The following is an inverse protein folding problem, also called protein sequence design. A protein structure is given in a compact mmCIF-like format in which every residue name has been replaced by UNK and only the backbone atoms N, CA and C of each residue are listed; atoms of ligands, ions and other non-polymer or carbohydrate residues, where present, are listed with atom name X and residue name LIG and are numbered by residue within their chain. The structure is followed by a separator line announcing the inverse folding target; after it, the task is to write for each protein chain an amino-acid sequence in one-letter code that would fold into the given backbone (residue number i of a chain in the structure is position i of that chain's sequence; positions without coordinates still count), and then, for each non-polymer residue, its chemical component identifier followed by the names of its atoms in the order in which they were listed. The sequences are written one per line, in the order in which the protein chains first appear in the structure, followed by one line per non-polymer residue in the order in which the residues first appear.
data_IF_952176355054
#
_entry.id   IF_952176355054
#
_cell.length_a   1.000
_cell.length_b   1.000
_cell.length_c   1.000
_cell.angle_alpha   90.00
_cell.angle_beta   90.00
_cell.angle_gamma   90.00
#
_symmetry.space_group_name_H-M   'P 1'
#
loop_
_entity.id
_entity.type
_entity.pdbx_description
1 polymer ?
#
# COMPACT_ATOMS: atom_id res chain seq x y z
N UNK A 1 15.43 -5.73 3.27
CA UNK A 1 14.66 -6.44 2.86
C UNK A 1 15.36 -7.55 2.88
N UNK A 2 14.53 -9.30 3.15
CA UNK A 2 15.08 -10.08 2.47
C UNK A 2 14.65 -10.83 1.07
N UNK A 3 15.61 -11.61 0.78
CA UNK A 3 15.38 -12.09 -0.72
C UNK A 3 14.22 -13.27 -0.57
N UNK A 4 13.62 -13.67 0.92
CA UNK A 4 12.13 -14.00 0.42
C UNK A 4 11.23 -13.69 -0.41
N UNK A 5 11.18 -12.20 -0.60
CA UNK A 5 10.22 -11.93 -1.19
C UNK A 5 10.13 -12.13 -2.54
N UNK A 6 11.38 -11.96 -3.15
CA UNK A 6 11.97 -12.57 -4.58
C UNK A 6 11.28 -13.71 -4.74
N UNK A 7 11.13 -14.63 -3.96
CA UNK A 7 10.44 -15.84 -4.59
C UNK A 7 9.61 -16.01 -4.61
N UNK A 8 8.62 -15.28 -3.75
CA UNK A 8 7.30 -14.87 -4.07
C UNK A 8 7.05 -14.44 -5.11
N UNK A 9 7.37 -13.28 -5.33
CA UNK A 9 6.77 -12.10 -6.88
C UNK A 9 7.52 -12.74 -8.18
N UNK A 10 8.14 -14.01 -7.90
CA UNK A 10 9.07 -14.63 -9.09
C UNK A 10 8.09 -15.29 -10.05
N UNK A 11 6.95 -15.57 -8.79
CA UNK A 11 5.75 -16.36 -9.47
C UNK A 11 4.52 -15.81 -9.84
N UNK A 12 4.59 -14.67 -9.81
CA UNK A 12 3.38 -13.82 -9.68
C UNK A 12 3.03 -13.31 -11.46
N UNK A 13 2.00 -13.11 -11.98
CA UNK A 13 1.83 -12.59 -13.12
C UNK A 13 2.45 -11.02 -13.15
N UNK A 14 2.29 -10.81 -12.17
CA UNK A 14 2.86 -9.11 -12.20
C UNK A 14 3.81 -9.22 -12.25
N UNK A 15 4.73 -8.23 -13.05
CA UNK A 15 6.35 -8.11 -12.99
C UNK A 15 7.02 -7.27 -11.33
N UNK A 16 7.81 -8.12 -11.50
CA UNK A 16 8.34 -7.70 -10.15
C UNK A 16 8.59 -6.33 -9.91
N UNK A 17 9.37 -5.82 -11.04
CA UNK A 17 9.56 -4.51 -11.12
C UNK A 17 8.64 -3.32 -10.59
N UNK A 18 7.08 -4.18 -10.91
CA UNK A 18 6.00 -3.37 -10.40
C UNK A 18 5.89 -3.67 -9.01
N UNK A 19 6.34 -4.83 -8.68
CA UNK A 19 5.84 -4.81 -7.01
C UNK A 19 7.16 -4.22 -6.26
N UNK A 20 8.06 -4.02 -6.60
CA UNK A 20 9.03 -3.61 -6.54
C UNK A 20 8.64 -1.63 -5.71
N UNK A 21 7.91 -1.07 -7.42
CA UNK A 21 7.27 0.39 -7.05
C UNK A 21 6.17 0.35 -6.04
N UNK A 22 4.80 -0.88 -6.24
CA UNK A 22 3.73 -0.40 -5.28
C UNK A 22 4.57 -0.65 -3.77
N UNK A 23 5.45 -1.50 -3.69
CA UNK A 23 5.90 -1.37 -2.39
C UNK A 23 6.73 -0.13 -1.78
N UNK A 24 7.29 0.36 -2.64
CA UNK A 24 8.28 1.82 -2.66
C UNK A 24 7.28 2.78 -2.39
N UNK A 25 6.01 2.96 -2.82
CA UNK A 25 4.37 3.48 -3.02
C UNK A 25 3.98 3.67 -1.68
N UNK A 26 3.57 2.30 -1.46
CA UNK A 26 2.97 2.20 -0.16
C UNK A 26 3.62 2.34 1.26
N UNK A 27 4.88 1.78 1.03
CA UNK A 27 6.28 2.57 2.20
C UNK A 27 6.02 4.21 2.40
N UNK A 28 6.67 4.55 1.47
CA UNK A 28 6.53 5.87 1.40
C UNK A 28 5.25 7.10 2.16
N UNK A 29 3.94 5.99 1.16
CA UNK A 29 2.96 7.19 2.19
C UNK A 29 3.19 6.65 3.52
N UNK A 30 2.64 5.35 3.77
CA UNK A 30 3.13 5.12 5.82
C UNK A 30 3.88 5.63 6.73
N UNK A 31 5.53 5.87 5.83
CA UNK A 31 5.96 6.65 6.56
C UNK A 31 5.80 8.29 6.81
N UNK A 32 5.36 9.02 5.94
CA UNK A 32 5.25 10.39 5.77
C UNK A 32 3.68 10.31 6.45
N UNK A 33 2.97 9.26 6.65
CA UNK A 33 2.02 9.40 7.50
C UNK A 33 2.32 9.64 8.86
N UNK A 34 2.85 8.53 9.31
CA UNK A 34 2.98 8.33 10.66
C UNK A 34 3.82 9.75 11.75
N UNK A 35 3.35 9.68 12.66
CA UNK A 35 4.51 10.18 13.61
C UNK A 35 5.56 9.73 13.56
N UNK A 36 7.06 10.42 13.40
CA UNK A 36 8.03 10.08 13.78
C UNK A 36 8.28 9.19 15.24
N UNK A 37 9.03 8.13 14.86
CA UNK A 37 9.30 7.15 15.78
C UNK A 37 8.11 5.80 15.72
N UNK A 38 7.65 6.28 15.01
CA UNK A 38 6.23 4.99 14.53
C UNK A 38 6.51 4.14 14.12
N UNK A 39 6.27 2.52 14.68
CA UNK A 39 6.44 0.96 13.51
C UNK A 39 5.23 1.03 12.38
N UNK A 40 6.17 0.74 11.74
CA UNK A 40 5.15 0.61 10.19
C UNK A 40 5.24 -0.66 9.58
N UNK A 41 4.18 -1.82 9.73
CA UNK A 41 4.50 -3.16 9.67
C UNK A 41 4.29 -3.20 7.70
N UNK A 42 5.09 -4.57 7.45
CA UNK A 42 4.71 -4.66 5.86
C UNK A 42 4.46 -6.12 6.29
N UNK A 43 3.48 -6.66 5.06
CA UNK A 43 2.99 -8.29 4.70
C UNK A 43 2.96 -8.21 3.46
N UNK A 44 3.70 -9.54 3.40
CA UNK A 44 3.25 -10.13 2.08
C UNK A 44 2.48 -12.01 2.28
N UNK A 45 1.58 -11.90 1.31
CA UNK A 45 1.39 -13.60 2.13
C UNK A 45 0.33 -13.94 0.47
N UNK A 46 0.60 -15.14 0.43
CA UNK A 46 -0.20 -15.67 -0.45
C UNK A 46 -1.65 -15.97 -0.17
N UNK A 47 -2.40 -15.60 -1.28
CA UNK A 47 -4.02 -16.06 -0.78
C UNK A 47 -4.50 -16.51 -1.93
N UNK A 48 -4.13 -17.77 -2.40
CA UNK A 48 -4.86 -18.63 -3.67
C UNK A 48 -3.50 -18.38 -4.35
N UNK A 49 -3.97 -18.36 -5.89
CA UNK A 49 -3.04 -17.79 -6.86
C UNK A 49 -2.51 -16.14 -6.86
N UNK A 50 -3.21 -15.48 -5.87
CA UNK A 50 -2.76 -13.67 -5.80
C UNK A 50 -2.03 -14.03 -4.51
N UNK A 51 -1.21 -12.65 -4.92
CA UNK A 51 -0.37 -12.38 -3.47
C UNK A 51 -0.96 -10.88 -3.28
N UNK A 52 -1.13 -11.00 -1.47
CA UNK A 52 -1.64 -10.15 -0.98
C UNK A 52 -0.46 -8.68 -0.37
N UNK A 53 0.07 -7.55 -0.96
CA UNK A 53 0.67 -6.62 0.01
C UNK A 53 0.00 -6.00 0.85
N UNK A 54 0.74 -5.78 2.08
CA UNK A 54 -0.19 -4.47 3.19
C UNK A 54 0.97 -4.08 3.81
N UNK A 55 0.44 -2.63 3.60
CA UNK A 55 1.63 -2.03 4.55
C UNK A 55 0.26 -1.15 5.72
N UNK A 56 1.01 -1.00 6.86
CA UNK A 56 0.24 -0.38 7.95
C UNK A 56 0.79 0.37 8.38
N UNK A 57 -0.01 1.86 9.15
CA UNK A 57 0.68 2.55 9.84
C UNK A 57 -0.22 3.00 11.08
N UNK A 58 0.49 3.68 12.02
CA UNK A 58 -0.69 4.09 13.09
C UNK A 58 -1.51 5.67 12.36
N UNK A 59 -2.25 5.74 12.41
CA UNK A 59 -3.03 7.18 12.27
C UNK A 59 -4.53 6.79 12.85
N UNK A 60 -5.31 7.88 12.94
CA UNK A 60 -6.79 7.68 13.21
C UNK A 60 -7.43 7.19 12.10
N UNK A 61 -8.82 6.69 12.48
CA UNK A 61 -9.59 6.05 11.89
C UNK A 61 -10.25 6.60 10.30
N UNK A 62 -10.04 6.00 9.61
CA UNK A 62 -10.43 6.74 8.36
C UNK A 62 -12.01 5.97 7.69
N UNK A 63 -12.76 7.01 6.95
CA UNK A 63 -13.41 6.18 6.49
C UNK A 63 -13.16 5.45 5.14
N UNK A 64 -14.41 4.74 4.73
CA UNK A 64 -14.37 4.68 3.17
C UNK A 64 -14.37 5.60 2.12
N UNK A 65 -15.13 6.37 2.36
CA UNK A 65 -14.86 7.95 1.43
C UNK A 65 -13.57 8.59 1.40
N UNK A 66 -13.13 8.53 2.83
CA UNK A 66 -11.77 8.85 2.92
C UNK A 66 -10.68 8.32 2.27
N UNK A 67 -10.70 7.22 2.52
CA UNK A 67 -9.73 5.75 2.06
C UNK A 67 -9.54 6.28 0.33
N UNK A 68 -10.99 6.33 0.01
CA UNK A 68 -10.66 6.14 -1.50
C UNK A 68 -10.57 7.62 -2.35
N UNK A 69 -10.87 8.62 -1.58
CA UNK A 69 -10.54 9.95 -1.89
C UNK A 69 -8.70 9.52 -2.09
N UNK A 70 -8.07 9.09 -1.24
CA UNK A 70 -6.69 8.83 -1.17
C UNK A 70 -5.63 8.45 -2.95
N UNK A 71 -6.80 8.06 -3.16
CA UNK A 71 -6.62 7.30 -4.71
C UNK A 71 -6.56 7.94 -5.82
N UNK A 72 -7.04 9.42 -5.38
CA UNK A 72 -7.52 9.93 -6.40
C UNK A 72 -6.23 10.62 -7.23
N UNK A 73 -6.11 10.72 -8.84
CA UNK A 73 -4.97 11.52 -9.33
C UNK A 73 -4.85 12.92 -9.06
N UNK A 74 -3.65 13.40 -8.62
CA UNK A 74 -3.64 14.75 -8.12
C UNK A 74 -3.61 14.98 -6.85
N UNK A 75 -4.13 13.71 -6.04
CA UNK A 75 -4.85 13.98 -4.51
C UNK A 75 -3.54 13.77 -3.62
N UNK A 76 -3.20 15.32 -2.82
CA UNK A 76 -2.16 14.86 -1.53
C UNK A 76 -2.28 15.33 -0.27
N UNK A 77 -2.32 15.43 0.64
CA UNK A 77 -1.70 16.20 1.88
C UNK A 77 -0.35 16.46 1.94
N UNK A 78 0.43 16.27 1.30
CA UNK A 78 1.81 16.58 1.69
C UNK A 78 2.01 17.93 0.87
N UNK A 79 2.80 18.96 1.20
CA UNK A 79 2.38 19.76 0.72
C UNK A 79 3.94 20.34 -0.28
N UNK A 80 4.64 19.35 -0.88
CA UNK A 80 5.55 20.00 -1.25
C UNK A 80 6.27 19.20 -2.37
N UNK A 81 5.97 17.74 -2.62
CA UNK A 81 6.48 16.97 -3.59
C UNK A 81 5.80 17.21 -5.08
N UNK A 82 6.88 17.65 -5.74
CA UNK A 82 6.06 17.02 -7.29
C UNK A 82 6.24 15.75 -7.39
N UNK A 83 4.66 15.54 -7.90
CA UNK A 83 4.40 13.94 -8.45
C UNK A 83 3.91 12.90 -6.85
N UNK A 84 4.02 13.63 -5.66
CA UNK A 84 3.62 12.82 -5.22
C UNK A 84 1.72 12.27 -4.61
N UNK A 85 1.18 13.56 -5.39
CA UNK A 85 0.09 12.97 -5.23
C UNK A 85 -0.49 11.88 -6.32
N UNK A 86 0.46 11.53 -6.92
CA UNK A 86 0.03 10.63 -7.77
C UNK A 86 0.33 9.05 -7.26
N UNK A 87 1.14 9.16 -6.04
CA UNK A 87 1.78 7.60 -6.17
C UNK A 87 0.84 6.49 -5.51
N UNK A 88 -0.66 6.69 -4.59
CA UNK A 88 -1.33 6.18 -4.81
C UNK A 88 -2.51 5.92 -5.77
N UNK A 89 -2.30 6.71 -6.43
CA UNK A 89 -3.41 7.06 -8.13
C UNK A 89 -2.32 5.91 -9.11
N UNK A 90 -1.40 5.73 -9.06
CA UNK A 90 -0.36 4.78 -9.57
C UNK A 90 -1.01 3.07 -9.03
N UNK A 91 -1.33 3.20 -7.97
CA UNK A 91 -1.26 1.73 -7.39
C UNK A 91 -2.59 1.44 -7.62
N UNK A 92 -3.65 2.50 -8.06
CA UNK A 92 -4.96 2.07 -8.44
C UNK A 92 -4.94 1.69 -9.66
N UNK A 93 -3.73 2.12 -10.56
CA UNK A 93 -3.53 2.06 -12.29
C UNK A 93 -2.78 0.25 -11.97
N UNK A 94 -2.27 0.25 -11.27
CA UNK A 94 -1.86 -1.30 -11.58
C UNK A 94 -2.80 -2.56 -11.03
N UNK A 95 -3.33 -2.08 -10.02
CA UNK A 95 -4.48 -2.97 -9.84
C UNK A 95 -5.31 -3.32 -10.87
N UNK A 96 -5.76 -2.27 -11.83
CA UNK A 96 -6.69 -2.00 -12.78
C UNK A 96 -6.24 -2.95 -13.50
N UNK A 97 -4.83 -2.59 -14.29
CA UNK A 97 -4.06 -3.42 -14.93
C UNK A 97 -4.21 -4.48 -14.93
N UNK A 98 -3.78 -5.21 -13.76
CA UNK A 98 -3.85 -6.71 -13.24
C UNK A 98 -5.08 -7.46 -12.96
N UNK A 99 -6.15 -6.68 -12.81
CA UNK A 99 -7.09 -7.53 -12.17
C UNK A 99 -7.65 -7.65 -11.06
N UNK A 100 -6.26 -6.78 -10.17
CA UNK A 100 -6.28 -7.21 -8.96
C UNK A 100 -7.54 -6.05 -7.96
N UNK A 101 -7.22 -5.83 -6.58
CA UNK A 101 -8.17 -5.22 -6.25
C UNK A 101 -7.26 -4.44 -4.75
N UNK A 102 -7.55 -3.18 -4.17
CA UNK A 102 -7.11 -2.55 -3.54
C UNK A 102 -7.36 -2.63 -2.30
N UNK A 103 -6.27 -2.86 -1.07
CA UNK A 103 -7.33 -3.29 0.18
C UNK A 103 -6.63 -2.09 1.32
N UNK A 104 -8.17 -1.78 1.78
CA UNK A 104 -7.68 -0.68 2.91
C UNK A 104 -8.74 -0.63 3.99
N UNK A 105 -8.04 -0.92 4.92
CA UNK A 105 -9.06 -1.23 6.13
C UNK A 105 -8.39 0.05 7.70
N UNK A 106 -9.33 0.00 8.85
CA UNK A 106 -8.68 0.11 10.00
C UNK A 106 -8.34 -1.12 10.81
N UNK A 107 -7.54 -1.09 11.56
CA UNK A 107 -7.03 -2.12 12.15
C UNK A 107 -6.41 -1.60 13.84
N UNK A 108 -7.57 -2.80 14.64
CA UNK A 108 -6.64 -1.97 16.46
C UNK A 108 -5.63 -3.16 16.54
N UNK A 109 -4.45 -2.33 16.98
CA UNK A 109 -3.02 -2.80 17.43
C UNK A 109 -3.14 -2.38 18.84
N UNK A 110 -2.83 -3.06 19.60
CA UNK A 110 -2.50 -2.44 20.88
C UNK A 110 -3.20 -1.14 21.54
N UNK A 111 -4.61 -1.23 21.23
CA UNK A 111 -5.34 0.07 21.50
C UNK A 111 -4.79 1.43 20.57
N UNK A 112 -4.04 1.03 19.72
CA UNK A 112 -4.07 2.14 18.72
C UNK A 112 -4.81 1.70 17.14
N UNK A 113 -5.25 3.00 16.56
CA UNK A 113 -5.71 2.40 15.45
C UNK A 113 -4.92 2.53 14.09
N UNK A 114 -4.50 1.43 13.52
CA UNK A 114 -3.92 1.56 11.88
C UNK A 114 -4.42 1.25 10.84
N UNK A 115 -3.84 1.93 10.20
CA UNK A 115 -4.71 2.27 8.77
C UNK A 115 -3.96 1.00 7.75
N UNK A 116 -4.43 0.61 7.12
CA UNK A 116 -3.97 -0.91 6.33
C UNK A 116 -4.33 -0.72 4.60
N UNK A 117 -2.78 0.07 3.84
CA UNK A 117 -3.28 -0.25 2.68
C UNK A 117 -2.64 -1.12 1.81
N UNK A 118 -3.06 -1.52 0.71
CA UNK A 118 -2.19 -2.50 0.25
C UNK A 118 -3.09 -3.05 -1.03
N UNK A 119 -2.61 -4.29 -1.76
CA UNK A 119 -3.02 -4.49 -3.08
C UNK A 119 -3.11 -6.11 -3.23
N UNK A 120 -4.31 -6.71 -3.49
CA UNK A 120 -3.98 -8.36 -3.83
C UNK A 120 -4.10 -8.52 -5.47
N UNK A 121 -2.86 -9.09 -6.27
CA UNK A 121 -2.45 -8.86 -7.40
C UNK A 121 -2.35 -10.31 -7.70
N UNK A 122 -2.59 -11.19 -9.03
CA UNK A 122 -2.15 -12.64 -9.35
C UNK A 122 -0.84 -12.63 -9.52
#
# INVERSE_FOLDING_TARGET
MELQLHGLFKKSAVPETEWIEAIGILLDNAIEASPKGSTVYIAVRKKGTYLELLVSNPAPAMSNTEFMGLFRKGFTTKSSSEGRGYGLYNILRITERYHGKIVTRNEAVSEENYVVFGVLLP
#
